data_IF_959244416665
#
_entry.id   IF_959244416665
#
_cell.length_a   1.000
_cell.length_b   1.000
_cell.length_c   1.000
_cell.angle_alpha   90.00
_cell.angle_beta   90.00
_cell.angle_gamma   90.00
#
_symmetry.space_group_name_H-M   'P 1'
#
loop_
_entity.id
_entity.type
_entity.pdbx_description
1 polymer ?
#
# COMPACT_ATOMS: atom_id res chain seq x y z
N UNK A 1 1.07 9.15 -24.91
CA UNK A 1 1.16 7.51 -23.81
C UNK A 1 2.10 6.79 -23.56
N UNK A 2 2.50 6.08 -22.56
CA UNK A 2 3.81 5.51 -22.50
C UNK A 2 2.75 4.15 -22.91
N UNK A 3 3.24 3.78 -23.85
CA UNK A 3 2.37 2.30 -24.24
C UNK A 3 3.60 0.62 -23.39
N UNK A 4 4.64 1.55 -22.53
CA UNK A 4 4.75 0.54 -21.82
C UNK A 4 4.51 0.62 -20.04
N UNK A 5 3.50 1.87 -19.92
CA UNK A 5 3.07 1.59 -18.47
C UNK A 5 2.21 0.53 -18.02
N UNK A 6 3.10 0.20 -16.76
CA UNK A 6 2.15 -1.07 -15.82
C UNK A 6 0.62 -0.44 -16.22
N UNK A 7 -0.79 -1.38 -16.36
CA UNK A 7 -1.59 -1.62 -16.51
C UNK A 7 -2.42 -2.31 -15.34
N UNK A 8 -1.40 -2.81 -14.50
CA UNK A 8 -2.21 -3.45 -13.46
C UNK A 8 -1.14 -3.63 -12.47
N UNK A 9 -1.59 -3.54 -10.87
CA UNK A 9 -0.99 -3.58 -10.03
C UNK A 9 -0.25 -5.06 -9.66
N UNK A 10 1.13 -4.97 -9.22
CA UNK A 10 1.75 -5.91 -8.72
C UNK A 10 1.70 -6.07 -7.46
N UNK A 11 1.79 -7.14 -6.60
CA UNK A 11 2.00 -7.38 -5.73
C UNK A 11 2.82 -8.58 -5.28
N UNK A 12 4.25 -8.47 -4.38
CA UNK A 12 4.86 -9.41 -4.10
C UNK A 12 5.15 -9.86 -2.58
N UNK A 13 4.81 -11.26 -1.63
CA UNK A 13 4.61 -10.73 -0.17
C UNK A 13 5.96 -12.25 -0.05
N UNK A 14 6.66 -12.08 0.66
CA UNK A 14 7.87 -12.52 1.25
C UNK A 14 7.54 -12.65 2.99
N UNK A 15 7.24 -13.85 3.37
CA UNK A 15 6.54 -14.73 4.52
C UNK A 15 8.71 -15.08 5.08
N UNK A 16 8.93 -14.61 6.26
CA UNK A 16 10.66 -14.94 6.53
C UNK A 16 10.00 -16.01 8.53
N UNK A 17 9.89 -16.83 8.40
CA UNK A 17 9.90 -17.66 9.82
C UNK A 17 11.28 -17.73 9.82
N UNK A 18 11.42 -17.23 11.45
CA UNK A 18 12.90 -18.46 12.31
C UNK A 18 11.71 -19.05 13.50
N UNK A 19 12.55 -20.01 14.15
CA UNK A 19 12.45 -20.65 15.05
C UNK A 19 13.27 -20.47 16.03
N UNK A 20 13.94 -20.05 17.29
CA UNK A 20 14.65 -19.82 18.46
C UNK A 20 14.41 -21.30 19.15
N UNK A 21 15.29 -21.95 19.30
CA UNK A 21 14.78 -23.35 20.02
C UNK A 21 15.38 -23.04 21.74
N UNK A 22 16.30 -22.02 22.02
CA UNK A 22 16.84 -21.72 23.37
C UNK A 22 15.61 -20.94 23.80
N UNK A 23 14.57 -20.30 23.61
CA UNK A 23 13.38 -19.42 23.84
C UNK A 23 12.12 -20.01 23.55
N UNK A 24 12.19 -21.20 22.25
CA UNK A 24 10.66 -21.76 21.92
C UNK A 24 9.74 -20.48 21.19
N UNK A 25 10.29 -19.27 21.40
CA UNK A 25 10.21 -18.55 20.13
C UNK A 25 9.74 -18.92 18.31
N UNK A 26 9.13 -18.56 18.03
CA UNK A 26 8.76 -18.34 16.56
C UNK A 26 8.55 -16.44 16.66
N UNK A 27 9.42 -16.22 15.11
CA UNK A 27 9.05 -15.23 14.78
C UNK A 27 8.69 -15.01 13.55
N UNK A 28 7.85 -13.89 12.93
CA UNK A 28 7.44 -14.28 11.76
C UNK A 28 7.57 -12.72 11.42
N UNK A 29 8.22 -12.37 10.13
CA UNK A 29 8.80 -11.25 9.33
C UNK A 29 7.49 -11.36 7.74
N UNK A 30 6.76 -10.47 7.89
CA UNK A 30 6.32 -10.01 6.66
C UNK A 30 6.86 -8.93 5.89
N UNK A 31 7.28 -9.31 4.63
CA UNK A 31 7.68 -8.04 3.60
C UNK A 31 6.75 -8.42 2.61
N UNK A 32 5.65 -6.95 2.09
CA UNK A 32 5.06 -6.76 0.95
C UNK A 32 5.84 -5.85 0.17
N UNK A 33 5.96 -6.12 -0.81
CA UNK A 33 6.23 -5.17 -2.15
C UNK A 33 5.70 -4.78 -3.29
N UNK A 34 4.81 -4.04 -3.34
CA UNK A 34 3.40 -3.26 -4.02
C UNK A 34 4.32 -2.73 -5.19
N UNK A 35 3.83 -3.16 -6.08
CA UNK A 35 4.23 -2.21 -7.29
C UNK A 35 2.54 -1.60 -8.00
N UNK A 36 2.64 -0.69 -8.12
CA UNK A 36 1.00 0.05 -8.42
C UNK A 36 1.35 0.78 -9.94
N UNK A 37 -0.13 0.26 -10.60
CA UNK A 37 -0.32 0.78 -12.27
C UNK A 37 -0.09 2.53 -11.91
N UNK A 38 0.16 2.91 -13.60
CA UNK A 38 0.39 4.75 -13.51
C UNK A 38 -0.85 5.19 -13.12
N UNK A 39 -0.87 6.70 -12.84
CA UNK A 39 -1.81 7.27 -12.46
C UNK A 39 -2.23 8.33 -13.19
N UNK A 40 -1.72 8.06 -14.71
CA UNK A 40 -2.43 9.01 -15.61
C UNK A 40 -3.34 8.77 -15.80
N UNK A 41 -4.56 10.26 -16.14
CA UNK A 41 -5.85 10.46 -16.86
C UNK A 41 -6.04 10.50 -17.75
N UNK A 42 -7.01 9.83 -18.99
CA UNK A 42 -7.34 9.51 -19.98
C UNK A 42 -7.94 10.96 -20.27
N UNK A 43 -7.85 12.05 -19.96
CA UNK A 43 -7.79 13.47 -19.98
C UNK A 43 -6.53 13.77 -20.99
N UNK A 44 -7.32 14.21 -22.48
CA UNK A 44 -7.19 14.36 -23.68
C UNK A 44 -7.19 13.76 -25.10
N UNK A 45 -7.86 12.42 -25.54
CA UNK A 45 -7.64 11.49 -26.27
C UNK A 45 -9.38 11.47 -26.63
N UNK A 46 -9.94 12.42 -27.81
CA UNK A 46 -11.18 12.04 -28.16
C UNK A 46 -11.24 10.56 -28.59
N UNK A 47 -10.33 9.73 -29.00
CA UNK A 47 -10.57 8.09 -29.51
C UNK A 47 -9.98 7.72 -28.88
N UNK A 48 -10.70 7.44 -27.47
CA UNK A 48 -9.94 6.14 -27.19
C UNK A 48 -11.17 5.31 -26.88
N UNK A 49 -11.06 3.60 -27.15
CA UNK A 49 -11.93 2.75 -26.95
C UNK A 49 -12.22 2.82 -25.72
N UNK A 50 -13.80 2.30 -25.58
CA UNK A 50 -14.62 2.28 -24.72
C UNK A 50 -13.36 0.83 -23.50
N UNK A 51 -12.91 0.43 -24.22
CA UNK A 51 -12.34 -0.70 -22.96
C UNK A 51 -11.33 -0.20 -22.41
N UNK A 52 -10.31 0.65 -23.27
CA UNK A 52 -9.12 1.24 -22.26
C UNK A 52 -9.58 2.52 -21.60
N UNK A 53 -10.83 2.59 -21.68
CA UNK A 53 -11.44 4.04 -20.81
C UNK A 53 -11.80 2.81 -19.73
N UNK A 54 -12.38 2.16 -19.59
CA UNK A 54 -12.92 1.34 -18.47
C UNK A 54 -11.93 0.59 -17.35
N UNK A 55 -10.47 0.27 -18.66
CA UNK A 55 -9.65 -0.07 -17.70
C UNK A 55 -8.69 1.19 -17.12
N UNK A 56 -8.83 2.23 -17.63
CA UNK A 56 -7.68 3.24 -17.05
C UNK A 56 -8.84 3.81 -15.89
N UNK A 57 -10.18 3.90 -15.74
CA UNK A 57 -11.12 4.25 -14.58
C UNK A 57 -10.83 3.23 -13.82
N UNK A 58 -10.73 1.69 -14.01
CA UNK A 58 -10.51 1.31 -12.55
C UNK A 58 -9.15 1.57 -12.05
N UNK A 59 -8.23 1.25 -12.64
CA UNK A 59 -6.62 1.91 -12.14
C UNK A 59 -6.66 2.94 -11.39
N UNK A 60 -7.24 3.78 -11.84
CA UNK A 60 -7.25 4.95 -11.11
C UNK A 60 -8.52 5.23 -9.83
N UNK A 61 -9.31 4.27 -10.05
CA UNK A 61 -10.16 4.00 -8.90
C UNK A 61 -9.94 3.35 -7.62
N UNK A 62 -8.67 2.57 -8.30
CA UNK A 62 -7.84 1.50 -6.74
C UNK A 62 -6.72 2.73 -6.41
N UNK A 63 -6.10 3.40 -7.10
CA UNK A 63 -5.26 4.63 -6.67
C UNK A 63 -5.90 5.86 -5.51
N UNK A 64 -7.38 6.38 -6.03
CA UNK A 64 -8.03 6.97 -5.16
C UNK A 64 -8.05 6.42 -4.28
N UNK A 65 -8.47 5.26 -4.06
CA UNK A 65 -9.29 4.32 -3.22
C UNK A 65 -8.00 4.26 -1.93
N UNK A 66 -6.82 4.01 -2.45
CA UNK A 66 -5.43 3.86 -1.57
C UNK A 66 -5.30 5.39 -0.74
N UNK A 67 -5.29 6.43 -1.43
CA UNK A 67 -5.12 7.70 -1.40
C UNK A 67 -6.33 8.15 0.01
N UNK A 68 -7.54 7.69 -0.23
CA UNK A 68 -8.45 7.61 0.66
C UNK A 68 -8.54 7.20 2.32
N UNK A 69 -7.95 5.93 2.14
CA UNK A 69 -7.41 5.20 3.20
C UNK A 69 -6.28 6.01 4.04
N UNK A 70 -5.59 6.24 3.44
CA UNK A 70 -4.41 7.24 3.62
C UNK A 70 -4.42 8.39 4.54
N UNK A 71 -5.52 9.36 3.83
CA UNK A 71 -6.26 10.39 4.60
C UNK A 71 -6.89 9.97 5.95
N UNK A 72 -7.76 8.91 5.76
CA UNK A 72 -8.72 8.43 7.25
C UNK A 72 -7.56 8.19 8.23
N UNK A 73 -6.26 7.29 7.53
CA UNK A 73 -5.25 7.02 8.47
C UNK A 73 -4.78 8.35 9.05
N UNK A 74 -4.22 9.58 8.40
CA UNK A 74 -3.96 10.65 9.01
C UNK A 74 -5.08 11.46 9.67
N UNK A 75 -6.33 11.48 9.84
CA UNK A 75 -7.34 12.12 10.50
C UNK A 75 -8.01 11.50 11.41
N UNK A 76 -7.31 9.75 11.34
CA UNK A 76 -7.77 9.04 12.58
C UNK A 76 -9.48 8.71 12.30
N UNK A 77 -9.88 8.27 11.26
CA UNK A 77 -11.00 8.03 10.81
C UNK A 77 -11.32 6.80 10.99
N UNK A 78 -12.51 6.46 10.37
CA UNK A 78 -12.79 4.93 9.73
C UNK A 78 -12.17 4.65 8.20
N UNK A 79 -11.68 3.50 8.51
CA UNK A 79 -10.45 3.09 6.84
C UNK A 79 -11.32 2.32 6.31
N UNK A 80 -11.48 3.41 4.91
CA UNK A 80 -11.99 2.75 4.13
C UNK A 80 -11.65 1.77 3.05
N UNK A 81 -11.28 0.79 3.16
CA UNK A 81 -10.33 -0.65 2.44
C UNK A 81 -11.62 -1.58 1.51
N UNK A 82 -12.72 -0.98 1.67
CA UNK A 82 -13.64 -1.53 0.77
C UNK A 82 -13.56 -0.67 -0.57
N UNK A 83 -12.89 0.32 -0.64
CA UNK A 83 -13.13 1.23 -2.28
C UNK A 83 -11.95 0.90 -3.46
N UNK A 84 -11.73 -0.71 -3.26
CA UNK A 84 -10.97 -1.39 -4.26
C UNK A 84 -10.58 -2.82 -3.62
N UNK A 85 -10.24 -3.73 -4.94
CA UNK A 85 -9.93 -5.08 -4.25
C UNK A 85 -8.54 -5.04 -3.68
N UNK A 86 -7.60 -4.08 -4.11
CA UNK A 86 -6.27 -3.19 -3.54
C UNK A 86 -6.30 -2.98 -2.34
N UNK A 87 -6.89 -2.36 -1.78
CA UNK A 87 -7.43 -1.54 -0.61
C UNK A 87 -7.89 -2.94 0.05
N UNK A 88 -8.53 -3.54 -0.09
CA UNK A 88 -9.17 -4.57 0.51
C UNK A 88 -8.16 -5.79 0.83
N UNK A 89 -7.58 -6.20 -0.09
CA UNK A 89 -6.00 -6.73 0.31
C UNK A 89 -5.26 -6.38 1.08
N UNK A 90 -5.03 -5.04 1.14
CA UNK A 90 -3.96 -4.00 2.00
C UNK A 90 -4.78 -3.94 3.58
N UNK A 91 -5.81 -4.56 3.80
CA UNK A 91 -6.43 -4.22 4.84
C UNK A 91 -5.23 -4.36 6.66
N UNK A 92 -5.08 -5.52 6.29
CA UNK A 92 -3.97 -6.12 7.06
C UNK A 92 -2.60 -5.66 7.01
N UNK A 93 -2.58 -4.90 5.75
CA UNK A 93 -1.06 -4.18 5.79
C UNK A 93 -0.98 -2.58 6.40
N UNK A 94 -2.11 -2.14 7.12
CA UNK A 94 -2.73 -1.00 7.66
C UNK A 94 -2.96 -0.93 9.08
N UNK A 95 -3.35 -2.07 9.09
CA UNK A 95 -3.65 -2.53 10.83
C UNK A 95 -2.49 -3.09 11.16
N UNK A 96 -2.17 -2.56 12.69
CA UNK A 96 -1.33 -3.70 13.53
C UNK A 96 -0.09 -3.12 13.73
N UNK A 97 1.05 -3.35 14.03
CA UNK A 97 2.21 -2.62 14.12
C UNK A 97 2.77 -3.11 12.25
N UNK A 98 3.68 -1.65 11.94
CA UNK A 98 3.66 -1.82 10.65
C UNK A 98 4.93 -0.91 10.53
N UNK A 99 6.22 -0.93 9.86
CA UNK A 99 6.80 -0.17 9.02
C UNK A 99 6.26 0.43 7.09
N UNK A 100 5.87 1.40 7.15
CA UNK A 100 6.07 1.47 5.87
C UNK A 100 6.53 2.57 4.94
N UNK A 101 7.15 2.12 3.76
CA UNK A 101 8.12 3.08 2.94
C UNK A 101 7.48 3.13 1.34
N UNK A 102 7.53 4.19 1.12
CA UNK A 102 6.53 4.90 0.02
C UNK A 102 7.74 5.30 -0.80
N UNK A 103 7.60 4.82 -2.27
CA UNK A 103 8.82 5.22 -3.20
C UNK A 103 7.75 5.78 -3.69
N UNK A 104 8.34 7.27 -4.41
CA UNK A 104 7.32 8.21 -5.56
C UNK A 104 8.39 8.63 -6.67
N UNK A 105 7.88 7.50 -7.80
CA UNK A 105 8.88 8.06 -9.46
C UNK A 105 7.96 9.04 -9.81
N UNK A 106 8.42 10.58 -10.43
CA UNK A 106 8.36 11.08 -10.70
C UNK A 106 8.82 11.59 -12.36
N UNK A 107 7.93 12.36 -13.19
CA UNK A 107 8.56 12.92 -14.57
C UNK A 107 9.54 14.14 -14.21
N UNK A 108 10.95 13.99 -14.76
CA UNK A 108 11.09 15.56 -15.03
C UNK A 108 11.05 16.52 -16.06
N UNK A 109 10.19 15.50 -16.99
CA UNK A 109 9.59 16.98 -18.21
C UNK A 109 8.97 17.66 -17.25
N UNK A 110 9.43 18.78 -18.53
CA UNK A 110 8.43 19.75 -17.79
C UNK A 110 6.83 19.70 -18.92
N UNK A 111 6.57 18.98 -19.61
CA UNK A 111 5.49 18.34 -20.07
C UNK A 111 4.42 17.94 -18.87
N UNK A 112 5.17 16.79 -18.25
CA UNK A 112 4.25 16.50 -16.74
C UNK A 112 4.29 16.54 -15.79
N UNK A 113 4.82 17.91 -15.84
CA UNK A 113 4.42 18.98 -14.23
C UNK A 113 3.37 18.32 -13.68
N UNK A 114 2.24 18.69 -14.18
CA UNK A 114 0.84 18.55 -13.38
C UNK A 114 0.96 16.86 -12.75
N UNK A 115 1.09 15.87 -13.97
CA UNK A 115 1.31 15.00 -13.02
C UNK A 115 2.02 14.63 -11.82
N UNK A 116 3.59 14.75 -11.74
CA UNK A 116 4.40 15.09 -10.98
C UNK A 116 3.87 16.18 -9.76
N UNK A 117 2.74 16.86 -9.72
CA UNK A 117 2.47 17.66 -8.66
C UNK A 117 1.45 17.02 -7.69
N UNK A 118 0.93 16.05 -8.65
CA UNK A 118 -0.05 15.23 -8.08
C UNK A 118 0.51 14.22 -7.22
N UNK A 119 1.51 13.71 -7.94
CA UNK A 119 2.13 12.15 -7.42
C UNK A 119 3.21 13.31 -5.62
N UNK A 120 3.29 14.35 -6.01
CA UNK A 120 4.15 14.86 -4.91
C UNK A 120 2.84 15.06 -3.74
N UNK A 121 1.65 15.68 -4.27
CA UNK A 121 0.51 16.12 -3.00
C UNK A 121 -0.07 14.87 -2.76
N UNK A 122 -0.01 13.19 -3.00
CA UNK A 122 0.19 12.01 -2.59
C UNK A 122 0.66 11.99 -1.74
N UNK A 123 1.85 11.95 -1.68
CA UNK A 123 3.06 12.13 -1.19
C UNK A 123 2.94 12.53 0.10
N UNK A 124 2.37 13.94 0.10
CA UNK A 124 2.48 14.56 1.65
C UNK A 124 1.47 14.31 2.20
N UNK A 125 -0.09 13.64 1.88
CA UNK A 125 -0.90 12.84 2.28
C UNK A 125 -0.17 11.93 3.28
N UNK A 126 0.56 10.50 2.66
CA UNK A 126 0.97 9.79 2.98
C UNK A 126 1.89 9.80 4.36
N UNK A 127 2.71 10.90 3.96
CA UNK A 127 3.06 11.58 4.80
C UNK A 127 3.12 11.95 6.43
N UNK A 128 1.77 12.31 6.40
CA UNK A 128 0.83 12.67 7.68
C UNK A 128 0.30 11.22 8.27
N UNK A 129 1.01 10.40 7.98
CA UNK A 129 0.00 8.97 7.82
C UNK A 129 1.27 8.47 9.22
N UNK A 130 0.70 8.14 10.70
CA UNK A 130 1.05 7.50 11.08
C UNK A 130 0.44 6.07 11.13
N UNK A 131 0.74 5.25 10.68
CA UNK A 131 0.61 4.03 11.15
C UNK A 131 0.52 3.00 11.90
N UNK A 132 0.79 3.84 13.53
CA UNK A 132 0.90 3.14 14.24
C UNK A 132 0.17 4.12 15.54
N UNK A 133 -0.62 4.78 15.26
CA UNK A 133 -0.75 5.81 16.30
C UNK A 133 -2.35 5.09 17.12
N UNK A 134 -2.91 4.22 16.71
CA UNK A 134 -4.18 3.31 17.81
C UNK A 134 -3.65 2.28 18.45
N UNK A 135 -2.55 1.14 17.66
CA UNK A 135 -2.38 0.02 17.99
C UNK A 135 -1.14 0.34 19.38
N UNK A 136 -0.46 1.22 19.98
CA UNK A 136 0.42 1.46 21.21
C UNK A 136 0.14 0.96 22.79
N UNK A 137 -0.89 1.21 22.82
CA UNK A 137 -0.90 0.40 24.48
C UNK A 137 -1.58 -0.56 24.57
N UNK A 138 -2.45 -1.39 24.00
CA UNK A 138 -2.86 -2.38 24.27
C UNK A 138 -2.64 -3.88 23.62
N UNK A 139 -1.73 -3.94 22.71
CA UNK A 139 -1.40 -4.96 21.94
C UNK A 139 -0.28 -5.74 21.82
N UNK A 140 0.48 -5.43 22.96
CA UNK A 140 2.04 -6.04 23.16
C UNK A 140 2.18 -7.37 23.82
N UNK A 141 1.06 -7.19 25.05
CA UNK A 141 1.03 -8.90 25.33
C UNK A 141 -0.14 -10.08 25.24
N UNK A 142 -1.09 -9.25 23.88
CA UNK A 142 -2.14 -10.23 23.23
C UNK A 142 -1.78 -10.45 22.18
N UNK A 143 -0.92 -9.77 21.40
CA UNK A 143 -0.77 -10.87 20.16
C UNK A 143 0.06 -12.01 20.27
N UNK A 144 0.82 -12.90 21.08
CA UNK A 144 1.46 -14.09 21.40
C UNK A 144 0.11 -14.87 20.73
N UNK A 145 0.40 -15.85 19.75
CA UNK A 145 -0.88 -16.84 19.38
C UNK A 145 0.54 -17.97 19.30
N UNK A 146 -0.22 -19.12 20.09
CA UNK A 146 0.80 -20.33 19.43
C UNK A 146 0.46 -20.89 18.37
N UNK A 147 1.56 -21.52 17.50
CA UNK A 147 1.17 -22.15 16.42
C UNK A 147 0.75 -23.27 16.43
N UNK A 148 0.28 -24.23 15.18
CA UNK A 148 0.12 -25.88 15.46
C UNK A 148 1.05 -26.90 16.21
N UNK A 149 2.23 -26.54 16.50
CA UNK A 149 3.04 -27.09 16.85
C UNK A 149 3.83 -26.61 18.79
N UNK A 150 2.50 -25.44 19.22
CA UNK A 150 2.65 -25.00 20.10
C UNK A 150 3.91 -23.78 20.73
N UNK A 151 4.48 -23.51 19.41
CA UNK A 151 5.46 -22.29 19.75
C UNK A 151 4.83 -21.15 19.71
N UNK A 152 4.80 -19.82 20.80
CA UNK A 152 4.65 -19.20 20.77
C UNK A 152 5.00 -17.94 19.59
N UNK A 153 4.37 -17.13 19.14
CA UNK A 153 5.03 -16.39 17.46
C UNK A 153 4.51 -14.85 17.91
N UNK A 154 5.68 -14.56 17.79
CA UNK A 154 6.19 -12.67 18.08
C UNK A 154 5.68 -12.27 16.25
N UNK A 155 4.74 -10.87 16.57
CA UNK A 155 4.60 -10.66 14.94
C UNK A 155 5.65 -9.43 14.83
N UNK A 156 6.55 -9.47 13.55
CA UNK A 156 7.16 -8.43 13.06
C UNK A 156 6.81 -7.90 11.71
N UNK A 157 6.06 -7.05 11.16
CA UNK A 157 5.76 -6.09 9.61
C UNK A 157 6.01 -4.88 9.18
N UNK A 158 7.19 -5.38 8.38
CA UNK A 158 7.92 -4.27 7.88
C UNK A 158 7.01 -4.22 6.21
N UNK A 159 6.60 -2.98 5.87
CA UNK A 159 6.48 -3.04 4.54
C UNK A 159 6.48 -2.00 3.69
N UNK A 160 7.17 -2.36 2.11
CA UNK A 160 7.58 -1.17 1.06
C UNK A 160 6.38 -1.09 -0.20
N UNK A 161 6.13 0.06 0.07
CA UNK A 161 5.16 0.48 -1.46
C UNK A 161 5.91 0.72 -2.27
N UNK A 162 5.73 0.43 -3.67
CA UNK A 162 6.78 1.08 -4.92
C UNK A 162 5.44 1.61 -5.17
N UNK A 163 5.50 2.78 -5.42
CA UNK A 163 4.10 3.69 -5.97
C UNK A 163 5.08 4.51 -7.31
N UNK A 164 4.75 3.50 -8.47
CA UNK A 164 5.27 4.31 -9.40
C UNK A 164 4.47 5.10 -10.28
N UNK A 165 4.67 6.41 -10.51
CA UNK A 165 3.33 7.56 -10.58
C UNK A 165 3.95 8.12 -12.00
N UNK A 166 3.84 7.93 -12.90
CA UNK A 166 3.91 8.68 -14.23
C UNK A 166 2.60 9.64 -14.64
#
# INVERSE_FOLDING_TARGET
MNENSSRSHFVFKLIISGYNKQSNHKIEGVLQMIDLAGSESVSKTTDVLDATRNETGNINKSLLALGQVFEAISKGEFLPFRGSKLTHFLQNSFEGHSKVLLFVNISQDPMFVHATLGSLKFADKVRKCMVNSRVRAVQEKSMLHEDNEGHSVLPSTHKMYVVNLF
#
